data_IF_149944544142
#
_entry.id   IF_149944544142
#
_cell.length_a   1.000
_cell.length_b   1.000
_cell.length_c   1.000
_cell.angle_alpha   90.00
_cell.angle_beta   90.00
_cell.angle_gamma   90.00
#
_symmetry.space_group_name_H-M   'P 1'
#
loop_
_entity.id
_entity.type
_entity.pdbx_description
1 polymer ?
#
# COMPACT_ATOMS: atom_id res chain seq x y z
N UNK A 1 0.67 -62.69 -6.78
CA UNK A 1 0.58 -61.83 -6.01
C UNK A 1 1.89 -61.50 -6.02
N UNK A 2 2.63 -60.43 -6.28
CA UNK A 2 4.05 -59.98 -5.77
C UNK A 2 4.36 -59.68 -4.45
N UNK A 3 5.09 -60.37 -3.57
CA UNK A 3 5.51 -59.89 -2.47
C UNK A 3 6.14 -58.35 -1.93
N UNK A 4 5.12 -58.16 -1.41
CA UNK A 4 6.08 -56.40 -1.06
C UNK A 4 7.79 -56.66 -0.72
N UNK A 5 8.38 -56.24 -1.12
CA UNK A 5 10.17 -55.88 -0.40
C UNK A 5 9.55 -54.73 0.99
N UNK A 6 10.82 -55.55 2.03
CA UNK A 6 10.76 -54.77 3.23
C UNK A 6 11.35 -53.27 2.66
N UNK A 7 11.91 -52.74 1.70
CA UNK A 7 12.16 -51.59 1.52
C UNK A 7 11.03 -50.77 0.50
N UNK A 8 9.77 -51.23 0.21
CA UNK A 8 8.61 -50.97 -0.82
C UNK A 8 8.04 -50.88 0.59
N UNK A 9 8.21 -51.28 1.69
CA UNK A 9 7.05 -50.95 2.96
C UNK A 9 7.55 -49.49 3.47
N UNK A 10 8.93 -49.72 4.15
CA UNK A 10 9.66 -48.25 4.49
C UNK A 10 9.50 -47.02 3.90
N UNK A 11 9.30 -47.36 2.23
CA UNK A 11 8.90 -46.12 1.46
C UNK A 11 7.47 -45.83 1.38
N UNK A 12 6.43 -46.83 1.19
CA UNK A 12 5.00 -46.60 1.26
C UNK A 12 4.46 -45.87 2.32
N UNK A 13 4.82 -46.33 3.82
CA UNK A 13 4.72 -46.27 4.92
C UNK A 13 5.38 -44.85 5.49
N UNK A 14 6.43 -44.00 5.02
CA UNK A 14 7.32 -42.84 5.30
C UNK A 14 6.18 -41.75 4.23
N UNK A 15 5.63 -42.35 3.19
CA UNK A 15 5.10 -41.20 2.60
C UNK A 15 3.67 -41.03 2.82
N UNK A 16 2.80 -42.42 3.06
CA UNK A 16 1.35 -42.34 3.57
C UNK A 16 1.72 -40.93 5.14
N UNK A 17 2.48 -41.50 6.01
CA UNK A 17 2.64 -40.67 7.71
C UNK A 17 2.65 -39.22 6.94
N UNK A 18 3.92 -39.13 6.13
CA UNK A 18 4.41 -37.64 5.84
C UNK A 18 3.02 -36.83 5.15
N UNK A 19 2.50 -37.69 4.46
CA UNK A 19 1.23 -37.06 3.19
C UNK A 19 -0.20 -36.98 4.89
N UNK A 20 -0.09 -37.57 5.63
CA UNK A 20 -1.26 -37.28 6.78
C UNK A 20 -1.12 -36.35 7.81
N UNK A 21 0.47 -36.41 8.00
CA UNK A 21 0.36 -35.75 8.89
C UNK A 21 0.23 -33.63 8.22
N UNK A 22 1.00 -33.54 7.06
CA UNK A 22 0.66 -32.17 6.10
C UNK A 22 -0.75 -31.95 5.92
N UNK A 23 -1.78 -32.86 5.70
CA UNK A 23 -3.27 -32.73 5.41
C UNK A 23 -3.76 -32.71 6.56
N UNK A 24 -3.18 -33.11 8.04
CA UNK A 24 -4.14 -32.88 9.47
C UNK A 24 -3.58 -31.61 9.72
N UNK A 25 -2.01 -31.27 9.50
CA UNK A 25 -2.18 -29.92 9.36
C UNK A 25 -2.88 -28.55 8.71
N UNK A 26 -3.40 -28.94 7.92
CA UNK A 26 -4.26 -27.79 6.74
C UNK A 26 -3.25 -26.98 5.75
N UNK A 27 -2.19 -28.13 5.61
CA UNK A 27 -1.76 -27.57 4.14
C UNK A 27 -1.97 -28.29 2.78
N UNK A 28 -3.11 -27.71 2.12
CA UNK A 28 -3.36 -28.38 1.09
C UNK A 28 -1.74 -27.57 0.05
N UNK A 29 -1.41 -28.65 -0.64
CA UNK A 29 -0.23 -28.66 -1.73
C UNK A 29 -0.80 -28.63 -2.98
N UNK A 30 -2.49 -28.67 -3.31
CA UNK A 30 -2.61 -28.54 -4.58
C UNK A 30 -2.12 -26.98 -5.22
N UNK A 31 -2.00 -26.78 -6.47
CA UNK A 31 -1.44 -25.77 -6.92
C UNK A 31 -2.71 -24.79 -7.11
N UNK A 32 -2.79 -23.80 -6.18
CA UNK A 32 -3.94 -22.60 -6.13
C UNK A 32 -3.18 -21.38 -6.52
N UNK A 33 -4.13 -21.39 -7.58
CA UNK A 33 -4.12 -20.07 -8.56
C UNK A 33 -4.05 -18.66 -7.42
N UNK A 34 -2.93 -17.83 -7.28
CA UNK A 34 -2.83 -16.76 -6.94
C UNK A 34 -3.53 -15.97 -7.53
N UNK A 35 -4.65 -15.37 -7.80
CA UNK A 35 -5.08 -14.25 -8.25
C UNK A 35 -4.61 -13.10 -7.47
N UNK A 36 -3.82 -12.82 -8.28
CA UNK A 36 -3.11 -11.62 -7.33
C UNK A 36 -4.37 -10.26 -7.69
N UNK A 37 -4.68 -9.70 -6.92
CA UNK A 37 -5.39 -8.63 -6.27
C UNK A 37 -5.28 -7.84 -7.71
N UNK A 38 -5.99 -6.58 -8.25
CA UNK A 38 -6.22 -5.60 -9.01
C UNK A 38 -5.54 -4.75 -7.90
N UNK A 39 -4.49 -3.50 -8.55
CA UNK A 39 -3.76 -2.95 -7.71
C UNK A 39 -4.84 -2.18 -8.04
N UNK A 40 -4.78 -0.88 -6.79
CA UNK A 40 -6.13 0.26 -6.82
C UNK A 40 -5.70 1.07 -7.49
N UNK A 41 -4.11 1.03 -7.85
CA UNK A 41 -3.69 2.69 -8.37
C UNK A 41 -3.76 1.92 -10.09
N UNK A 42 -4.04 0.89 -10.95
CA UNK A 42 -3.88 0.17 -11.67
C UNK A 42 -3.81 1.09 -13.14
N UNK A 43 -5.07 2.08 -12.70
CA UNK A 43 -6.18 3.07 -13.80
C UNK A 43 -5.71 4.46 -13.43
N UNK A 44 -4.71 4.85 -12.82
CA UNK A 44 -4.53 5.96 -11.83
C UNK A 44 -2.99 6.79 -12.90
N UNK A 45 -2.99 7.63 -13.07
CA UNK A 45 -2.20 8.24 -13.56
C UNK A 45 -1.06 8.68 -12.58
N UNK A 46 0.27 8.64 -12.77
CA UNK A 46 1.31 9.26 -11.37
C UNK A 46 1.66 10.28 -11.65
N UNK A 47 1.58 11.64 -10.91
CA UNK A 47 1.95 12.80 -11.52
C UNK A 47 3.32 12.61 -10.70
N UNK A 48 4.60 13.09 -10.77
CA UNK A 48 5.86 13.56 -9.88
C UNK A 48 5.46 15.23 -9.42
N UNK A 49 5.75 15.13 -8.36
CA UNK A 49 5.02 16.27 -7.50
C UNK A 49 6.31 16.78 -6.32
N UNK A 50 6.55 17.61 -5.27
CA UNK A 50 7.62 17.67 -4.13
C UNK A 50 6.53 17.82 -2.90
N UNK A 51 7.16 17.15 -1.65
CA UNK A 51 6.61 17.18 -0.80
C UNK A 51 6.71 18.57 -0.05
N UNK A 52 5.94 19.40 0.43
CA UNK A 52 6.16 20.53 1.14
C UNK A 52 5.53 20.40 2.52
N UNK A 53 5.72 19.34 2.96
CA UNK A 53 5.19 19.88 4.58
C UNK A 53 6.45 19.57 5.54
N UNK A 54 7.59 19.63 4.74
CA UNK A 54 8.51 20.08 5.55
C UNK A 54 10.29 20.55 4.50
N UNK A 55 11.37 21.01 5.23
CA UNK A 55 12.44 21.96 4.76
C UNK A 55 12.95 20.86 3.44
N UNK A 56 12.66 19.40 3.87
CA UNK A 56 13.47 18.42 3.30
C UNK A 56 13.13 18.60 1.55
N UNK A 57 11.75 18.39 0.98
CA UNK A 57 11.69 18.44 0.20
C UNK A 57 11.75 17.30 -0.82
N UNK A 58 11.11 16.17 -0.16
CA UNK A 58 11.01 14.57 -0.40
C UNK A 58 10.47 14.54 -1.83
N UNK A 59 10.60 13.96 -2.85
CA UNK A 59 10.15 13.65 -4.35
C UNK A 59 9.18 12.91 -3.90
N UNK A 60 8.03 13.26 -4.75
CA UNK A 60 6.33 12.32 -4.52
C UNK A 60 5.86 11.83 -5.80
N UNK A 61 5.59 10.91 -5.79
CA UNK A 61 4.45 10.53 -7.07
C UNK A 61 2.99 10.51 -6.36
N UNK A 62 2.26 11.33 -7.16
CA UNK A 62 0.71 11.40 -7.08
C UNK A 62 0.14 10.24 -7.69
N UNK A 63 -0.89 9.38 -7.06
CA UNK A 63 -1.52 8.52 -8.06
C UNK A 63 -2.76 9.37 -8.43
N UNK A 64 -3.16 9.73 -9.62
CA UNK A 64 -4.70 10.64 -10.01
C UNK A 64 -5.29 9.94 -10.88
N UNK A 65 -6.45 9.93 -10.49
CA UNK A 65 -7.47 9.28 -10.64
C UNK A 65 -9.25 10.39 -11.00
N UNK A 66 -9.29 10.33 -12.32
CA UNK A 66 -10.50 10.98 -11.98
C UNK A 66 -10.36 12.75 -11.67
N UNK A 67 -9.27 13.17 -11.57
CA UNK A 67 -8.70 14.24 -11.34
C UNK A 67 -8.84 14.41 -9.85
N UNK A 68 -8.72 13.50 -8.93
CA UNK A 68 -8.45 13.15 -7.40
C UNK A 68 -7.26 12.23 -7.43
N UNK A 69 -6.66 12.56 -6.18
CA UNK A 69 -5.21 11.95 -5.76
C UNK A 69 -5.96 11.40 -4.78
N UNK A 70 -5.72 9.57 -5.10
CA UNK A 70 -6.11 8.26 -4.50
C UNK A 70 -4.80 7.81 -3.94
N UNK A 71 -3.57 8.12 -4.33
CA UNK A 71 -2.71 7.60 -3.38
C UNK A 71 -1.29 8.68 -3.37
N UNK A 72 -0.18 8.62 -2.71
CA UNK A 72 0.42 8.84 -2.91
C UNK A 72 2.02 8.29 -2.42
N UNK A 73 2.99 8.11 -2.98
CA UNK A 73 3.95 7.45 -2.56
C UNK A 73 5.59 8.10 -2.99
N UNK A 74 6.69 7.45 -2.26
CA UNK A 74 7.93 8.52 -2.87
C UNK A 74 8.69 8.58 -4.15
N UNK A 75 9.06 9.10 -4.76
CA UNK A 75 9.52 9.10 -5.94
C UNK A 75 11.17 8.30 -6.12
N UNK A 76 10.85 6.81 -6.61
CA UNK A 76 12.65 6.11 -6.45
C UNK A 76 13.28 6.49 -7.43
N UNK A 77 13.39 7.65 -7.89
CA UNK A 77 14.47 8.58 -8.57
C UNK A 77 15.21 9.65 -8.17
N UNK A 78 14.15 10.25 -7.44
CA UNK A 78 14.82 10.99 -6.23
C UNK A 78 15.95 11.31 -5.61
N UNK A 79 16.92 11.87 -5.30
CA UNK A 79 17.94 11.82 -4.56
C UNK A 79 17.64 11.62 -3.19
N UNK A 80 16.81 12.17 -2.56
CA UNK A 80 16.67 12.99 -1.48
C UNK A 80 15.91 12.10 -0.45
N UNK A 81 15.12 10.93 -1.26
CA UNK A 81 14.43 9.91 -0.68
C UNK A 81 14.23 8.85 -1.23
N UNK A 82 14.20 8.45 -2.41
CA UNK A 82 14.79 7.04 -2.94
C UNK A 82 13.70 6.20 -3.12
N UNK A 83 12.66 6.78 -3.04
CA UNK A 83 10.72 6.01 -3.10
C UNK A 83 10.14 6.00 -1.23
N UNK A 84 11.23 6.67 -0.42
CA UNK A 84 10.77 6.31 1.01
C UNK A 84 10.32 7.71 1.63
N UNK A 85 9.12 7.70 1.97
CA UNK A 85 8.56 8.43 2.51
C UNK A 85 8.05 8.25 4.02
N UNK A 86 8.21 9.33 4.82
CA UNK A 86 8.03 9.50 6.46
C UNK A 86 6.52 9.42 6.43
N UNK A 87 5.69 9.41 7.92
CA UNK A 87 4.59 8.77 7.81
C UNK A 87 3.49 10.64 7.09
N UNK A 88 4.69 11.98 7.88
CA UNK A 88 4.03 13.27 7.51
C UNK A 88 3.53 13.27 5.64
N UNK A 89 4.92 12.76 5.38
CA UNK A 89 4.58 13.19 3.50
C UNK A 89 4.01 11.85 3.00
N UNK A 90 3.57 10.73 3.74
CA UNK A 90 2.72 9.64 2.98
C UNK A 90 0.76 10.71 3.42
N UNK A 91 1.47 11.39 4.56
CA UNK A 91 -0.52 11.81 4.64
C UNK A 91 -0.62 12.71 4.29
N UNK A 92 0.28 13.11 3.11
CA UNK A 92 -0.01 14.68 2.65
C UNK A 92 -1.10 15.14 1.49
N UNK A 93 -1.92 14.26 1.13
CA UNK A 93 -3.07 14.27 1.05
C UNK A 93 -4.41 14.61 1.31
N UNK A 94 -4.16 14.52 2.81
CA UNK A 94 -4.86 14.63 4.06
C UNK A 94 -5.28 16.24 3.83
N UNK A 95 -3.85 17.11 3.53
CA UNK A 95 -4.11 18.43 3.04
C UNK A 95 -5.13 18.90 2.13
N UNK A 96 -5.06 17.95 0.97
CA UNK A 96 -5.89 18.30 0.21
C UNK A 96 -7.23 18.27 0.38
N UNK A 97 -7.23 17.31 1.06
CA UNK A 97 -8.97 16.56 1.23
C UNK A 97 -9.61 16.99 2.85
N UNK A 98 -8.85 18.07 3.52
CA UNK A 98 -9.11 17.96 5.27
C UNK A 98 -10.78 19.10 4.85
N UNK A 99 -11.64 18.76 6.00
CA UNK A 99 -12.60 19.02 5.71
C UNK A 99 -12.34 20.31 6.64
N UNK A 100 -11.60 20.62 7.51
CA UNK A 100 -10.80 21.82 8.14
C UNK A 100 -9.87 22.65 7.16
N UNK A 101 -10.18 22.60 6.09
CA UNK A 101 -8.98 22.98 5.23
C UNK A 101 -9.99 24.45 4.82
N UNK A 102 -9.57 25.71 5.12
CA UNK A 102 -10.11 27.00 4.64
C UNK A 102 -9.91 26.97 3.46
N UNK A 103 -11.13 27.83 2.81
CA UNK A 103 -11.72 27.85 1.18
C UNK A 103 -12.25 29.05 1.45
N UNK A 104 -12.13 29.85 2.17
CA UNK A 104 -12.45 31.68 1.92
C UNK A 104 -11.33 32.26 2.83
N UNK A 105 -11.01 33.48 2.06
CA UNK A 105 -10.16 34.37 2.91
C UNK A 105 -11.53 34.81 4.35
N UNK A 106 -10.16 34.49 5.55
CA UNK A 106 -10.83 35.10 6.77
C UNK A 106 -10.10 36.32 7.29
N UNK A 107 -10.74 37.63 7.35
CA UNK A 107 -10.61 38.80 6.98
C UNK A 107 -10.44 39.50 8.79
N UNK A 108 -9.91 40.20 9.38
CA UNK A 108 -10.21 40.93 10.13
C UNK A 108 -10.18 42.10 10.19
N UNK A 109 -11.18 43.04 10.16
CA UNK A 109 -11.89 44.59 10.17
C UNK A 109 -10.02 45.25 11.18
N UNK A 110 -10.01 46.56 10.85
CA UNK A 110 -9.45 47.42 11.42
C UNK A 110 -10.04 47.69 13.10
N UNK A 111 -9.45 47.84 14.10
CA UNK A 111 -10.25 47.50 15.38
C UNK A 111 -11.22 46.68 15.30
N UNK A 112 -11.68 45.73 14.43
CA UNK A 112 -12.63 44.56 14.93
C UNK A 112 -12.14 43.60 15.46
N UNK A 113 -12.97 43.04 16.66
CA UNK A 113 -12.88 42.21 17.48
C UNK A 113 -13.30 40.41 16.93
N UNK A 114 -13.30 40.41 16.11
CA UNK A 114 -13.97 39.44 15.37
C UNK A 114 -13.79 39.01 13.84
N UNK A 115 -13.61 37.95 13.80
CA UNK A 115 -13.03 37.12 11.97
C UNK A 115 -14.50 37.00 11.35
N UNK A 116 -14.19 37.60 10.42
CA UNK A 116 -15.16 37.79 9.08
C UNK A 116 -14.86 36.92 8.05
N UNK A 117 -15.80 36.07 6.79
CA UNK A 117 -15.26 35.64 5.88
C UNK A 117 -15.92 36.65 4.95
N UNK A 118 -14.67 36.98 3.94
CA UNK A 118 -14.66 37.85 2.84
C UNK A 118 -15.34 36.93 1.51
#
# INVERSE_FOLDING_TARGET
MRALTRRQFLQTSGAATATGVLAGLGLDLAPFTAEAQVLRTREAKEVPTVCMYCAVGCGQLAAVENGRIINIEGDPDNPINQGALCCKGNADIQIVYNERRPMRVWYRRPNGETWEQK
#
